data_IF_230611240560
#
_entry.id   IF_230611240560
#
_cell.length_a   1.000
_cell.length_b   1.000
_cell.length_c   1.000
_cell.angle_alpha   90.00
_cell.angle_beta   90.00
_cell.angle_gamma   90.00
#
_symmetry.space_group_name_H-M   'P 1'
#
loop_
_entity.id
_entity.type
_entity.pdbx_description
1 polymer ?
#
# COMPACT_ATOMS: atom_id res chain seq x y z
N UNK A 1 3.89 -9.35 14.69
CA UNK A 1 5.41 -9.54 14.21
C UNK A 1 5.64 -8.24 13.19
N UNK A 2 6.37 -7.41 14.30
CA UNK A 2 7.36 -6.03 13.43
C UNK A 2 7.06 -5.50 12.54
N UNK A 3 6.51 -4.70 12.52
CA UNK A 3 5.46 -3.83 11.59
C UNK A 3 6.80 -2.66 11.12
N UNK A 4 8.00 -3.02 10.94
CA UNK A 4 9.40 -2.24 10.27
C UNK A 4 8.97 -1.08 9.53
N UNK A 5 8.86 -0.33 9.80
CA UNK A 5 8.57 1.46 9.14
C UNK A 5 9.68 1.84 8.92
N UNK A 6 9.90 1.82 7.16
CA UNK A 6 10.97 2.30 6.98
C UNK A 6 10.83 3.53 6.32
N UNK A 7 11.27 4.55 6.93
CA UNK A 7 11.25 5.65 6.38
C UNK A 7 12.30 6.16 5.18
N UNK A 8 11.80 6.63 4.10
CA UNK A 8 11.64 6.92 2.70
C UNK A 8 11.61 8.11 2.39
N UNK A 9 12.65 9.25 1.84
CA UNK A 9 12.69 10.43 1.60
C UNK A 9 12.32 10.14 0.23
N UNK A 10 10.99 10.71 -0.32
CA UNK A 10 10.59 10.93 -1.68
C UNK A 10 12.02 12.12 -2.30
N UNK A 11 11.15 11.87 -4.13
CA UNK A 11 12.10 12.96 -4.52
C UNK A 11 11.78 14.43 -4.02
N UNK A 12 11.02 14.52 -4.06
CA UNK A 12 9.75 15.71 -3.26
C UNK A 12 10.35 16.04 -2.45
N UNK A 13 11.51 15.91 -1.89
CA UNK A 13 11.56 15.99 0.13
C UNK A 13 10.86 15.67 1.14
N UNK A 14 9.86 14.83 1.09
CA UNK A 14 8.91 14.07 2.04
C UNK A 14 9.25 13.33 2.74
N UNK A 15 9.58 12.72 3.95
CA UNK A 15 9.69 11.48 4.32
C UNK A 15 8.07 10.60 4.71
N UNK A 16 8.04 9.70 3.61
CA UNK A 16 7.20 8.72 4.09
C UNK A 16 7.49 7.57 4.68
N UNK A 17 6.88 7.33 5.91
CA UNK A 17 6.68 5.46 6.81
C UNK A 17 6.36 4.75 6.00
N UNK A 18 6.82 4.06 5.46
CA UNK A 18 6.24 2.81 4.66
C UNK A 18 6.11 1.41 5.50
N UNK A 19 5.36 0.44 6.10
CA UNK A 19 4.81 -0.56 6.65
C UNK A 19 5.64 -1.56 5.02
N UNK A 20 7.46 -2.30 5.53
CA UNK A 20 7.79 -2.75 5.08
C UNK A 20 7.07 -4.44 5.42
N UNK A 21 6.78 -4.87 4.03
CA UNK A 21 6.04 -6.22 4.28
C UNK A 21 7.20 -7.20 4.83
N UNK A 22 6.86 -8.36 5.67
CA UNK A 22 7.75 -9.12 5.87
C UNK A 22 7.65 -10.54 5.21
N UNK A 23 8.10 -11.61 5.37
CA UNK A 23 8.47 -12.74 4.65
C UNK A 23 7.18 -13.41 4.43
N UNK A 24 6.41 -13.71 5.33
CA UNK A 24 5.09 -14.52 5.38
C UNK A 24 3.94 -14.15 4.35
N UNK A 25 3.59 -12.50 4.63
CA UNK A 25 2.67 -12.06 3.61
C UNK A 25 3.27 -12.52 2.07
N UNK A 26 3.78 -12.16 2.14
CA UNK A 26 4.75 -12.47 0.60
C UNK A 26 5.02 -13.76 0.24
N UNK A 27 4.84 -15.12 0.98
CA UNK A 27 4.78 -16.04 1.00
C UNK A 27 3.40 -16.46 -0.17
N UNK A 28 2.36 -16.30 1.17
CA UNK A 28 1.17 -16.10 1.22
C UNK A 28 0.76 -15.78 -0.39
N UNK A 29 1.40 -14.22 -1.16
CA UNK A 29 0.81 -13.75 -1.83
C UNK A 29 1.38 -14.49 -2.95
N UNK A 30 2.77 -15.16 -2.79
CA UNK A 30 3.52 -16.32 -4.26
C UNK A 30 1.99 -17.29 -4.52
N UNK A 31 2.08 -17.97 -3.18
CA UNK A 31 0.91 -19.41 -3.01
C UNK A 31 0.03 -19.20 -3.82
N UNK A 32 -0.31 -17.73 -4.31
CA UNK A 32 -2.00 -17.46 -4.51
C UNK A 32 -1.41 -17.18 -6.31
N UNK A 33 -0.93 -16.25 -6.52
CA UNK A 33 0.10 -16.29 -7.90
C UNK A 33 0.54 -17.43 -8.34
N UNK A 34 0.93 -18.91 -7.41
CA UNK A 34 1.60 -20.08 -8.09
C UNK A 34 0.20 -20.77 -8.54
N UNK A 35 -1.12 -20.73 -7.65
CA UNK A 35 -2.53 -21.27 -7.68
C UNK A 35 -2.93 -20.80 -9.19
N UNK A 36 -3.40 -19.60 -8.96
CA UNK A 36 -3.47 -19.04 -10.89
C UNK A 36 -2.46 -18.83 -12.02
N UNK A 37 -1.36 -19.51 -11.70
CA UNK A 37 -0.30 -19.57 -12.67
C UNK A 37 -0.79 -21.18 -12.95
N UNK A 38 -1.14 -21.94 -12.37
CA UNK A 38 -0.77 -23.37 -12.10
C UNK A 38 -2.31 -23.47 -12.82
N UNK A 39 -3.43 -22.83 -12.78
CA UNK A 39 -4.62 -23.06 -13.11
C UNK A 39 -5.01 -22.63 -14.70
N UNK A 40 -3.96 -21.70 -14.64
CA UNK A 40 -3.79 -21.06 -15.73
C UNK A 40 -3.27 -21.78 -17.25
N UNK A 41 -2.18 -22.53 -16.97
CA UNK A 41 -1.39 -23.52 -17.62
C UNK A 41 -2.35 -24.41 -17.62
N UNK A 42 -2.82 -25.00 -16.48
CA UNK A 42 -3.56 -26.09 -16.78
C UNK A 42 -5.12 -26.22 -18.17
N UNK A 43 -5.22 -25.07 -18.09
CA UNK A 43 -6.57 -24.51 -18.84
C UNK A 43 -5.75 -24.28 -20.79
N UNK A 44 -4.71 -23.84 -20.57
CA UNK A 44 -3.67 -23.77 -22.04
C UNK A 44 -4.08 -25.25 -22.34
N UNK A 45 -3.14 -26.04 -21.47
CA UNK A 45 -2.76 -27.47 -21.36
C UNK A 45 -3.77 -27.84 -21.94
N UNK A 46 -5.56 -28.00 -21.43
CA UNK A 46 -6.21 -28.70 -21.79
C UNK A 46 -6.74 -28.79 -23.17
N UNK A 47 -6.88 -26.89 -23.33
CA UNK A 47 -7.58 -26.56 -24.72
C UNK A 47 -6.51 -26.51 -25.85
N UNK A 48 -5.22 -26.74 -25.75
CA UNK A 48 -4.43 -27.33 -26.80
C UNK A 48 -3.79 -28.50 -26.74
N UNK A 49 -4.05 -29.50 -25.70
CA UNK A 49 -4.06 -31.00 -26.04
C UNK A 49 -4.88 -31.24 -27.03
N UNK A 50 -6.34 -30.76 -27.04
CA UNK A 50 -7.25 -31.50 -28.05
C UNK A 50 -6.59 -31.31 -29.68
N UNK A 51 -5.64 -30.24 -29.68
CA UNK A 51 -5.20 -30.18 -31.24
C UNK A 51 -3.91 -30.93 -31.46
N UNK A 52 -3.50 -32.24 -30.18
CA UNK A 52 -2.51 -32.93 -30.87
C UNK A 52 -0.98 -32.78 -30.56
N UNK A 53 -0.08 -33.42 -31.25
CA UNK A 53 1.63 -32.84 -31.29
C UNK A 53 1.93 -31.32 -31.37
N UNK A 54 0.80 -30.98 -32.67
CA UNK A 54 1.14 -29.34 -32.71
C UNK A 54 0.88 -28.37 -31.47
N UNK A 55 0.14 -28.86 -30.69
CA UNK A 55 -0.42 -28.14 -29.51
C UNK A 55 1.29 -28.21 -28.35
N UNK A 56 1.82 -29.21 -28.44
CA UNK A 56 3.05 -28.97 -27.86
C UNK A 56 3.97 -27.46 -27.55
N UNK A 57 3.69 -27.05 -29.03
CA UNK A 57 5.06 -26.32 -28.95
C UNK A 57 4.35 -25.30 -28.48
N UNK A 58 3.19 -24.39 -29.00
CA UNK A 58 2.59 -23.50 -28.67
C UNK A 58 2.63 -23.56 -26.77
N UNK A 59 1.96 -24.52 -26.08
CA UNK A 59 1.67 -25.25 -25.15
C UNK A 59 3.22 -24.69 -24.43
N UNK A 60 4.34 -25.14 -24.79
CA UNK A 60 5.65 -24.32 -24.21
C UNK A 60 5.55 -23.32 -24.40
N UNK A 61 5.42 -22.40 -25.39
CA UNK A 61 5.43 -20.83 -25.79
C UNK A 61 4.41 -20.49 -24.25
N UNK A 62 3.55 -21.16 -24.69
CA UNK A 62 2.29 -20.19 -23.38
C UNK A 62 3.23 -20.46 -21.80
N UNK A 63 3.64 -21.55 -21.60
CA UNK A 63 3.85 -21.82 -20.17
C UNK A 63 5.24 -20.75 -19.73
N UNK A 64 5.86 -20.44 -20.94
CA UNK A 64 7.22 -19.21 -20.80
C UNK A 64 6.59 -18.20 -20.38
N UNK A 65 5.66 -17.51 -20.95
CA UNK A 65 5.11 -16.37 -21.25
C UNK A 65 4.14 -16.23 -19.47
N UNK A 66 3.54 -17.40 -18.93
CA UNK A 66 2.77 -17.35 -17.94
C UNK A 66 4.03 -17.15 -16.64
N UNK A 67 5.05 -18.19 -16.84
CA UNK A 67 5.76 -17.95 -15.40
C UNK A 67 7.00 -17.08 -15.64
N UNK A 68 7.01 -16.62 -16.84
CA UNK A 68 8.07 -15.35 -16.92
C UNK A 68 7.52 -14.00 -17.40
N UNK A 69 6.51 -13.73 -17.99
CA UNK A 69 5.81 -12.72 -18.43
C UNK A 69 5.06 -12.67 -17.45
N UNK A 70 4.32 -13.31 -17.15
CA UNK A 70 2.66 -13.06 -16.00
C UNK A 70 3.56 -11.74 -15.19
N UNK A 71 4.35 -12.38 -14.12
CA UNK A 71 4.99 -11.20 -12.72
C UNK A 71 5.48 -10.09 -13.39
N UNK A 72 5.77 -9.91 -14.29
CA UNK A 72 6.63 -8.68 -14.83
C UNK A 72 5.47 -7.41 -15.80
N UNK A 73 4.92 -8.20 -16.51
CA UNK A 73 3.51 -7.20 -17.03
C UNK A 73 2.46 -6.81 -15.70
N UNK A 74 1.91 -8.28 -14.60
CA UNK A 74 1.39 -7.36 -13.48
C UNK A 74 2.25 -6.13 -12.74
N UNK A 75 3.49 -6.39 -12.39
CA UNK A 75 4.12 -5.80 -11.45
C UNK A 75 4.26 -3.99 -12.74
N UNK A 76 4.64 -4.33 -13.57
CA UNK A 76 4.83 -3.23 -14.54
C UNK A 76 3.55 -2.49 -14.59
N UNK A 77 2.01 -3.10 -15.04
CA UNK A 77 0.83 -2.51 -15.40
C UNK A 77 -0.13 -2.12 -14.40
N UNK A 78 0.61 -2.59 -13.25
CA UNK A 78 -0.44 -2.57 -12.17
C UNK A 78 0.41 -2.23 -10.72
N UNK A 79 0.44 -0.98 -11.24
CA UNK A 79 1.84 -0.60 -10.18
C UNK A 79 2.53 -1.58 -9.03
N UNK A 80 3.14 -2.16 -9.89
CA UNK A 80 3.96 -3.16 -8.74
C UNK A 80 3.17 -4.37 -7.71
N UNK A 81 1.67 -4.57 -8.17
CA UNK A 81 1.03 -5.50 -7.89
C UNK A 81 0.42 -7.03 -8.66
N UNK A 82 0.47 -7.86 -8.89
CA UNK A 82 0.05 -9.30 -8.59
C UNK A 82 -1.25 -9.52 -8.14
N UNK A 83 -1.98 -10.10 -9.04
CA UNK A 83 -3.27 -10.31 -8.12
C UNK A 83 -3.24 -11.33 -6.82
N UNK A 84 -2.26 -11.80 -6.29
CA UNK A 84 -1.91 -12.27 -5.00
C UNK A 84 -1.56 -11.28 -3.98
N UNK A 85 -0.59 -10.62 -4.27
CA UNK A 85 -0.10 -9.26 -3.90
C UNK A 85 -1.28 -8.37 -3.80
N UNK A 86 -1.77 -8.14 -4.32
CA UNK A 86 -3.08 -7.30 -4.12
C UNK A 86 -4.25 -8.07 -3.27
N UNK A 87 -4.46 -9.53 -3.18
CA UNK A 87 -5.30 -9.72 -2.33
C UNK A 87 -5.29 -9.66 -0.82
N UNK A 88 -3.37 -9.69 -0.58
CA UNK A 88 -2.86 -9.35 0.42
C UNK A 88 -2.18 -7.92 0.79
N UNK A 89 -2.62 -7.12 0.34
CA UNK A 89 -2.72 -5.67 -0.06
C UNK A 89 -1.29 -5.14 0.17
N UNK A 90 -0.54 -6.03 -0.59
CA UNK A 90 1.29 -5.59 -1.31
C UNK A 90 1.36 -4.94 -2.32
N UNK A 91 1.76 -4.15 -2.25
CA UNK A 91 2.76 -3.41 -3.37
C UNK A 91 4.05 -3.37 -3.82
N UNK A 92 4.57 -3.78 -4.46
CA UNK A 92 6.44 -3.21 -4.81
C UNK A 92 6.24 -1.99 -5.33
N UNK A 93 7.47 -1.13 -4.68
CA UNK A 93 7.29 -0.20 -4.87
C UNK A 93 9.07 0.08 -5.12
N UNK A 94 9.81 1.59 -5.51
CA UNK A 94 11.23 1.54 -5.27
C UNK A 94 11.65 1.98 -4.72
N UNK A 95 12.66 1.90 -4.03
CA UNK A 95 13.35 2.38 -2.95
C UNK A 95 13.23 3.70 -2.17
N UNK A 96 12.64 5.02 -3.44
CA UNK A 96 12.50 6.11 -3.47
C UNK A 96 11.18 6.03 -2.97
N UNK A 97 9.79 5.14 -3.12
CA UNK A 97 8.91 5.30 -3.03
C UNK A 97 7.69 5.57 -4.15
N UNK A 98 8.77 5.78 -5.45
CA UNK A 98 8.05 5.68 -6.67
C UNK A 98 7.46 4.35 -7.06
N UNK A 99 6.33 4.22 -8.05
CA UNK A 99 6.14 3.43 -8.81
C UNK A 99 7.56 2.24 -9.22
N UNK A 100 7.21 0.77 -9.57
CA UNK A 100 8.54 0.31 -10.40
C UNK A 100 8.18 0.66 -11.43
N UNK A 101 9.74 0.65 -12.18
CA UNK A 101 9.96 0.74 -13.48
C UNK A 101 10.52 -0.83 -14.04
N UNK A 102 10.56 -0.59 -15.14
CA UNK A 102 10.26 -2.09 -16.33
C UNK A 102 11.70 -2.64 -15.93
N UNK A 103 13.07 -2.16 -15.81
CA UNK A 103 13.99 -2.55 -15.87
C UNK A 103 14.40 -3.42 -14.18
N UNK A 104 13.32 -2.61 -13.19
CA UNK A 104 13.45 -2.98 -12.09
C UNK A 104 12.61 -4.35 -11.89
N UNK A 105 11.66 -4.24 -12.25
CA UNK A 105 10.77 -5.38 -12.73
C UNK A 105 11.11 -6.54 -13.16
N UNK A 106 11.91 -6.48 -14.57
CA UNK A 106 12.18 -7.62 -15.18
C UNK A 106 13.73 -8.07 -14.22
N UNK A 107 14.59 -7.34 -13.89
CA UNK A 107 16.17 -7.29 -12.62
C UNK A 107 15.35 -8.48 -11.99
N UNK A 108 14.86 -8.04 -10.97
CA UNK A 108 14.35 -9.05 -9.67
C UNK A 108 13.32 -10.48 -10.03
N UNK A 109 12.70 -10.05 -11.41
CA UNK A 109 11.78 -11.49 -11.21
C UNK A 109 12.89 -12.11 -12.34
N UNK A 110 13.92 -11.68 -12.62
CA UNK A 110 15.20 -12.59 -13.23
C UNK A 110 16.18 -13.29 -11.91
N UNK A 111 16.04 -12.42 -11.29
CA UNK A 111 16.92 -13.10 -9.91
C UNK A 111 16.45 -14.02 -9.11
N UNK A 112 14.55 -13.78 -8.93
CA UNK A 112 14.10 -15.18 -8.59
C UNK A 112 13.94 -16.46 -8.67
N UNK A 113 15.27 -16.95 -10.06
CA UNK A 113 15.69 -18.24 -10.13
C UNK A 113 17.05 -18.24 -9.30
N UNK A 114 17.67 -17.50 -8.92
CA UNK A 114 18.78 -17.66 -7.97
C UNK A 114 18.36 -18.08 -6.52
N UNK A 115 17.16 -17.15 -6.35
CA UNK A 115 16.12 -16.93 -5.32
C UNK A 115 15.77 -18.49 -4.88
N UNK A 116 15.23 -19.28 -5.66
CA UNK A 116 14.65 -20.59 -6.31
C UNK A 116 15.80 -21.69 -5.37
N UNK A 117 17.17 -21.58 -5.62
CA UNK A 117 18.10 -22.28 -5.72
C UNK A 117 18.51 -22.84 -3.80
N UNK A 118 19.42 -23.53 -3.33
CA UNK A 118 19.08 -25.15 -3.86
C UNK A 118 17.91 -25.82 -3.51
N UNK A 119 17.29 -25.30 -2.65
CA UNK A 119 15.94 -26.38 -2.51
C UNK A 119 14.46 -25.27 -2.49
N UNK A 120 13.99 -24.55 -3.36
CA UNK A 120 12.98 -24.47 -3.18
C UNK A 120 12.89 -22.95 -2.88
N UNK A 121 13.78 -22.02 -2.96
CA UNK A 121 13.46 -20.69 -2.48
C UNK A 121 14.08 -20.04 -0.84
N UNK A 122 14.99 -21.56 -0.93
CA UNK A 122 16.17 -20.92 0.33
C UNK A 122 17.22 -20.20 0.60
N UNK A 123 17.45 -19.69 -0.70
CA UNK A 123 18.32 -18.39 -0.74
C UNK A 123 17.34 -17.04 -0.88
N UNK A 124 16.27 -16.82 -1.23
CA UNK A 124 15.42 -15.89 -0.98
C UNK A 124 14.93 -15.79 0.26
N UNK A 125 14.86 -17.06 0.81
CA UNK A 125 14.17 -17.03 2.24
C UNK A 125 15.65 -16.73 3.40
N UNK A 126 16.40 -17.01 3.41
CA UNK A 126 17.82 -16.77 4.00
C UNK A 126 18.15 -15.28 3.91
N UNK A 127 18.28 -14.44 2.58
CA UNK A 127 18.57 -13.25 2.15
C UNK A 127 17.38 -12.43 3.18
N UNK A 128 15.85 -12.83 2.68
CA UNK A 128 15.11 -11.86 4.11
C UNK A 128 14.83 -11.93 5.07
N UNK A 129 15.24 -12.62 5.95
CA UNK A 129 15.94 -12.72 7.32
C UNK A 129 17.27 -11.90 7.75
N UNK A 130 18.10 -12.30 6.82
CA UNK A 130 19.28 -11.22 7.28
C UNK A 130 19.20 -9.65 6.85
N UNK A 131 17.87 -9.78 5.80
CA UNK A 131 17.98 -7.99 5.45
C UNK A 131 16.99 -7.49 6.45
N UNK A 132 16.92 -6.26 7.42
CA UNK A 132 15.96 -5.68 8.35
C UNK A 132 14.80 -5.49 7.85
N UNK A 133 15.17 -5.10 6.24
CA UNK A 133 13.76 -4.70 5.60
C UNK A 133 12.92 -6.04 4.99
N UNK A 134 13.29 -7.34 5.18
CA UNK A 134 12.22 -8.88 4.64
C UNK A 134 13.00 -8.69 3.24
N UNK A 135 13.58 -8.12 2.71
CA UNK A 135 13.92 -8.01 1.20
C UNK A 135 14.49 -9.28 0.75
N UNK A 136 14.27 -9.58 -0.69
CA UNK A 136 15.15 -10.69 -1.15
C UNK A 136 16.22 -10.55 -2.06
N UNK A 137 16.89 -11.34 -2.72
CA UNK A 137 17.98 -10.76 -3.71
C UNK A 137 17.55 -10.07 -4.45
N UNK A 138 16.68 -10.77 -5.26
CA UNK A 138 16.36 -9.69 -6.47
C UNK A 138 15.30 -8.38 -6.13
N UNK A 139 15.05 -8.04 -4.97
CA UNK A 139 14.71 -7.13 -4.60
C UNK A 139 15.50 -5.93 -4.10
N UNK A 140 16.54 -6.20 -3.10
CA UNK A 140 18.18 -5.64 -3.03
C UNK A 140 18.58 -5.22 -4.71
N UNK A 141 18.89 -5.85 -4.92
CA UNK A 141 19.41 -5.49 -6.45
C UNK A 141 18.64 -4.69 -7.25
N UNK A 142 17.40 -4.99 -7.39
CA UNK A 142 16.61 -4.01 -7.86
C UNK A 142 16.23 -2.82 -7.45
N UNK A 143 16.65 -2.44 -6.02
CA UNK A 143 16.57 -1.21 -5.53
C UNK A 143 14.99 -1.30 -5.06
N UNK A 144 14.66 -2.05 -4.59
CA UNK A 144 13.07 -2.03 -4.28
C UNK A 144 12.45 -2.57 -3.29
N UNK A 145 11.18 -2.49 -2.71
CA UNK A 145 10.53 -2.91 -1.44
C UNK A 145 9.44 -3.71 -1.77
N UNK A 146 8.75 -4.52 -0.86
CA UNK A 146 7.44 -4.63 -1.23
C UNK A 146 6.88 -4.56 0.23
N UNK A 147 6.23 -3.07 0.45
CA UNK A 147 5.25 -2.62 1.14
C UNK A 147 3.54 -2.73 1.29
N UNK A 148 2.83 -3.03 2.67
CA UNK A 148 1.34 -3.10 2.88
C UNK A 148 1.01 -1.39 2.49
N UNK A 149 0.00 -1.78 1.69
CA UNK A 149 -0.69 -0.68 0.69
C UNK A 149 -1.42 0.24 2.17
N UNK A 150 -0.75 1.09 2.64
CA UNK A 150 -1.47 2.21 3.27
C UNK A 150 -2.68 2.89 2.63
N UNK A 151 -3.81 2.18 3.39
CA UNK A 151 -5.05 2.37 2.92
C UNK A 151 -5.30 3.93 2.69
N UNK A 152 -5.79 4.76 2.17
CA UNK A 152 -6.32 6.05 2.04
C UNK A 152 -7.74 6.08 2.48
N UNK A 153 -8.08 4.63 3.56
CA UNK A 153 -9.34 4.56 3.97
C UNK A 153 -9.97 5.22 4.85
N UNK A 154 -9.48 6.10 5.77
CA UNK A 154 -9.80 6.87 6.98
C UNK A 154 -9.15 7.95 6.37
N UNK A 155 -9.44 8.94 5.20
CA UNK A 155 -9.47 10.01 4.73
C UNK A 155 -10.52 10.35 5.90
N UNK A 156 -10.28 11.07 7.06
CA UNK A 156 -10.87 11.42 7.92
C UNK A 156 -12.39 12.12 7.10
N UNK A 157 -13.80 11.22 7.87
CA UNK A 157 -14.84 11.91 7.03
C UNK A 157 -15.38 13.07 8.04
N UNK A 158 -14.88 14.06 7.61
CA UNK A 158 -15.57 15.22 8.19
C UNK A 158 -17.20 15.59 8.32
N UNK A 159 -17.92 16.07 9.78
CA UNK A 159 -19.21 15.96 9.77
C UNK A 159 -19.63 17.02 8.55
N UNK A 160 -20.37 16.83 8.32
CA UNK A 160 -21.28 18.08 6.96
C UNK A 160 -21.38 19.20 7.55
N UNK A 161 -20.97 19.78 7.75
CA UNK A 161 -20.98 21.68 8.38
C UNK A 161 -20.91 22.87 7.03
N UNK A 162 -21.89 23.58 7.29
CA UNK A 162 -21.49 24.53 6.18
C UNK A 162 -20.28 25.45 6.91
N UNK A 163 -19.20 25.29 5.77
CA UNK A 163 -18.17 26.41 5.74
C UNK A 163 -17.84 27.50 6.53
N UNK A 164 -17.47 27.81 7.69
CA UNK A 164 -17.53 29.42 8.78
C UNK A 164 -15.85 29.35 8.56
N UNK A 165 -15.64 30.77 8.18
CA UNK A 165 -14.16 31.38 8.23
C UNK A 165 -13.77 31.70 10.15
N UNK A 166 -13.02 31.44 10.54
CA UNK A 166 -12.39 31.44 11.75
C UNK A 166 -12.86 33.20 12.22
N UNK A 167 -13.27 33.42 13.36
CA UNK A 167 -13.62 34.64 13.60
C UNK A 167 -12.41 35.39 14.55
N UNK A 168 -10.98 34.42 14.68
CA UNK A 168 -9.93 35.20 14.98
C UNK A 168 -8.78 34.49 14.16
N UNK A 169 -7.57 35.15 14.04
CA UNK A 169 -6.43 34.41 13.11
C UNK A 169 -5.83 33.47 13.95
N UNK A 170 -6.20 32.41 13.08
CA UNK A 170 -5.57 31.08 14.02
C UNK A 170 -3.66 30.46 13.29
N UNK A 171 -3.15 30.28 14.58
CA UNK A 171 -1.53 29.99 13.88
C UNK A 171 -1.63 28.28 13.60
N UNK A 172 -0.80 28.28 12.44
CA UNK A 172 -0.65 27.01 11.75
C UNK A 172 -1.08 25.75 13.06
N UNK A 173 -0.17 26.08 14.25
CA UNK A 173 -0.56 24.97 15.29
C UNK A 173 -2.16 24.46 16.02
N UNK A 174 -2.56 25.87 15.90
CA UNK A 174 -4.39 25.73 15.95
C UNK A 174 -5.00 25.29 15.07
N UNK A 175 -4.78 25.53 13.70
CA UNK A 175 -5.13 25.45 12.59
C UNK A 175 -5.22 23.99 12.59
N UNK A 176 -4.09 23.05 12.81
CA UNK A 176 -3.77 21.97 12.72
C UNK A 176 -4.87 21.11 14.01
N UNK A 177 -4.60 21.34 15.03
CA UNK A 177 -5.27 21.08 16.27
C UNK A 177 -6.64 20.75 16.16
N UNK A 178 -7.76 21.80 15.39
CA UNK A 178 -8.63 22.31 14.87
C UNK A 178 -9.09 21.14 13.79
N UNK A 179 -8.63 21.04 12.64
CA UNK A 179 -8.40 19.71 11.74
C UNK A 179 -8.64 18.23 12.38
N UNK A 180 -7.01 18.13 13.07
CA UNK A 180 -7.35 16.75 13.96
C UNK A 180 -8.39 16.57 14.53
N UNK A 181 -9.14 18.00 15.44
CA UNK A 181 -10.25 17.33 16.38
C UNK A 181 -11.54 16.96 15.34
N UNK A 182 -11.40 17.59 14.24
CA UNK A 182 -12.96 17.41 13.34
C UNK A 182 -12.71 15.75 12.50
N UNK A 183 -11.31 15.46 12.23
CA UNK A 183 -10.85 14.68 12.06
C UNK A 183 -11.39 13.02 13.14
N UNK A 184 -11.00 13.52 13.80
CA UNK A 184 -11.04 12.59 15.48
C UNK A 184 -12.19 12.49 15.97
N UNK A 185 -13.53 13.36 15.60
CA UNK A 185 -14.55 13.71 16.00
C UNK A 185 -15.67 12.58 16.04
N UNK A 186 -15.81 11.64 14.81
CA UNK A 186 -16.32 10.17 14.97
C UNK A 186 -16.06 9.79 15.51
N UNK A 187 -14.82 9.74 16.26
CA UNK A 187 -14.39 8.42 17.36
C UNK A 187 -14.38 8.78 18.50
N UNK A 188 -14.85 9.88 18.78
CA UNK A 188 -15.48 10.68 20.04
C UNK A 188 -16.71 10.20 20.50
N UNK A 189 -17.07 10.08 21.48
CA UNK A 189 -18.38 9.83 22.53
C UNK A 189 -18.27 11.60 22.12
N UNK A 190 -20.06 12.15 22.29
CA UNK A 190 -20.99 13.31 21.91
C UNK A 190 -20.55 14.01 23.73
N UNK A 191 -20.14 13.26 24.36
CA UNK A 191 -19.57 14.26 25.61
C UNK A 191 -18.26 14.84 25.47
N UNK A 192 -17.54 13.96 24.90
CA UNK A 192 -16.44 14.38 24.84
C UNK A 192 -15.70 15.12 24.12
N UNK A 193 -16.59 15.07 22.50
CA UNK A 193 -16.55 16.19 22.07
C UNK A 193 -16.59 17.48 22.45
N UNK A 194 -17.52 17.87 23.41
CA UNK A 194 -17.85 18.89 23.98
C UNK A 194 -17.08 19.35 24.81
N UNK A 195 -16.65 18.62 25.85
CA UNK A 195 -15.92 18.71 26.90
C UNK A 195 -13.88 19.56 25.94
N UNK A 196 -13.72 18.79 24.46
CA UNK A 196 -13.16 19.32 23.66
C UNK A 196 -13.11 20.56 23.27
N UNK A 197 -14.43 20.75 22.86
CA UNK A 197 -14.85 21.82 21.79
C UNK A 197 -14.78 23.25 22.69
N UNK A 198 -15.14 23.05 24.35
CA UNK A 198 -15.35 24.11 25.48
C UNK A 198 -13.82 24.67 25.74
N UNK A 199 -12.91 23.88 25.29
CA UNK A 199 -11.21 24.38 25.38
C UNK A 199 -11.41 25.87 24.36
N UNK A 200 -12.38 25.26 24.01
CA UNK A 200 -12.48 26.82 22.59
C UNK A 200 -13.56 27.95 22.79
N UNK A 201 -14.65 27.76 23.81
CA UNK A 201 -15.21 28.82 24.32
C UNK A 201 -14.73 29.94 24.51
N UNK A 202 -13.14 30.63 25.16
CA UNK A 202 -12.86 31.81 25.36
C UNK A 202 -12.84 32.71 24.24
N UNK A 203 -12.86 31.88 22.65
CA UNK A 203 -13.02 33.10 21.60
C UNK A 203 -13.82 32.11 20.86
N UNK A 204 -14.68 31.51 20.94
CA UNK A 204 -15.19 30.91 20.22
C UNK A 204 -17.15 31.22 20.84
N UNK A 205 -16.78 31.87 21.93
CA UNK A 205 -18.61 32.45 22.75
C UNK A 205 -19.20 31.52 22.86
N UNK A 206 -19.13 30.28 22.17
CA UNK A 206 -20.08 28.82 22.52
C UNK A 206 -19.87 27.88 23.64
N UNK A 207 -21.23 27.20 23.75
CA UNK A 207 -20.91 26.17 24.63
C UNK A 207 -21.44 24.83 24.16
N UNK A 208 -21.24 23.62 24.34
CA UNK A 208 -21.85 22.07 24.41
C UNK A 208 -22.17 21.69 22.81
N UNK A 209 -23.14 21.28 22.48
CA UNK A 209 -23.24 21.33 20.62
C UNK A 209 -22.98 22.00 19.96
N UNK A 210 -23.50 23.55 20.39
CA UNK A 210 -23.02 24.39 19.38
C UNK A 210 -21.47 24.95 18.87
N UNK A 211 -20.91 24.51 19.86
CA UNK A 211 -19.25 24.86 20.03
C UNK A 211 -18.87 23.57 18.81
N UNK A 212 -19.46 22.61 19.59
CA UNK A 212 -18.64 21.50 18.15
C UNK A 212 -19.41 21.61 16.70
N UNK A 213 -20.31 21.92 16.91
CA UNK A 213 -20.88 22.64 14.98
C UNK A 213 -20.07 23.67 14.34
N UNK A 214 -19.50 24.86 15.31
CA UNK A 214 -19.02 25.34 14.70
C UNK A 214 -17.63 25.20 14.65
N UNK A 215 -17.28 24.26 15.64
CA UNK A 215 -15.62 23.75 15.26
C UNK A 215 -15.55 22.82 13.96
N UNK A 216 -16.41 22.37 14.18
CA UNK A 216 -16.99 21.76 12.32
C UNK A 216 -16.90 22.63 11.37
N UNK A 217 -17.65 23.69 11.09
CA UNK A 217 -17.60 24.51 9.94
C UNK A 217 -16.26 25.37 9.63
N UNK A 218 -15.45 25.63 10.93
CA UNK A 218 -14.46 26.32 11.13
C UNK A 218 -12.96 25.11 9.84
N UNK A 219 -13.25 24.23 10.57
CA UNK A 219 -12.32 23.23 10.45
C UNK A 219 -12.91 23.13 8.57
N UNK A 220 -14.04 22.69 8.07
CA UNK A 220 -14.36 23.03 6.47
C UNK A 220 -14.16 24.03 5.95
N UNK A 221 -13.86 25.36 6.61
CA UNK A 221 -13.43 26.05 5.84
C UNK A 221 -12.40 26.08 5.67
N UNK A 222 -11.48 25.50 6.75
CA UNK A 222 -9.66 25.63 6.62
C UNK A 222 -9.09 24.77 5.17
N UNK A 223 -10.02 23.44 5.03
CA UNK A 223 -10.07 22.60 3.84
C UNK A 223 -10.61 22.97 2.62
N UNK A 224 -11.25 24.01 2.57
CA UNK A 224 -11.90 24.50 1.49
C UNK A 224 -12.78 23.74 0.87
N UNK A 225 -13.84 23.17 2.10
CA UNK A 225 -15.21 22.13 1.33
C UNK A 225 -16.30 22.81 1.54
#
# INVERSE_FOLDING_TARGET
MLDTCREVVTPEGVALRLPAAGPMPRALAWLVDFAIRLALVFAIGVVLGLMGRSGTGVYLIGLFVVFWCYPILFECLWDGRTPGKRLLRLQVIAGNGAPVGWLAAIARNLLRVVDMLPFGYTVGLLASFADPWGRRLGDMVAGTLVVHEVQDRDAPTLPAAEAFPAPVTLLPADQAALVAFAERAAHLTPARQVEIAELATPWLGLRGHAAVQRLFAIANGLLGR
#
